data_IF_786716807492
#
_entry.id   IF_786716807492
#
_cell.length_a   1.000
_cell.length_b   1.000
_cell.length_c   1.000
_cell.angle_alpha   90.00
_cell.angle_beta   90.00
_cell.angle_gamma   90.00
#
_symmetry.space_group_name_H-M   'P 1'
#
loop_
_entity.id
_entity.type
_entity.pdbx_description
1 polymer ?
#
# COMPACT_ATOMS: atom_id res chain seq x y z
N UNK A 1 -20.61 45.34 -31.69
CA UNK A 1 -19.17 45.36 -31.44
C UNK A 1 -18.57 44.29 -30.30
N UNK A 2 -18.32 43.73 -30.54
CA UNK A 2 -18.04 41.69 -30.38
C UNK A 2 -18.53 42.14 -28.83
N UNK A 3 -19.49 41.30 -28.38
CA UNK A 3 -18.99 40.45 -26.88
C UNK A 3 -18.69 39.71 -26.89
N UNK A 4 -17.35 39.56 -26.49
CA UNK A 4 -16.28 38.74 -25.87
C UNK A 4 -17.19 37.95 -24.86
N UNK A 5 -17.72 36.98 -25.22
CA UNK A 5 -18.19 35.56 -23.72
C UNK A 5 -16.38 35.47 -23.20
N UNK A 6 -16.05 36.02 -21.72
CA UNK A 6 -15.60 35.43 -21.66
C UNK A 6 -15.54 34.27 -21.21
N UNK A 7 -15.30 33.16 -21.52
CA UNK A 7 -15.45 31.67 -21.04
C UNK A 7 -15.19 31.58 -19.63
N UNK A 8 -15.64 31.72 -18.39
CA UNK A 8 -15.49 31.43 -17.02
C UNK A 8 -14.62 29.85 -16.81
N UNK A 9 -14.36 29.36 -18.04
CA UNK A 9 -12.81 28.76 -17.91
C UNK A 9 -11.68 28.46 -18.33
N UNK A 10 -11.85 30.20 -18.65
CA UNK A 10 -10.15 30.58 -19.03
C UNK A 10 -9.58 30.90 -17.62
N UNK A 11 -10.00 31.16 -16.35
CA UNK A 11 -9.38 31.28 -14.88
C UNK A 11 -9.22 29.81 -14.10
N UNK A 12 -10.27 29.04 -14.72
CA UNK A 12 -9.63 27.61 -13.84
C UNK A 12 -7.93 27.19 -13.94
N UNK A 13 -7.03 27.62 -13.02
CA UNK A 13 -6.08 27.45 -12.63
C UNK A 13 -6.52 25.77 -12.44
N UNK A 14 -5.55 24.60 -12.88
CA UNK A 14 -5.76 23.40 -12.44
C UNK A 14 -4.96 23.53 -11.25
N UNK A 15 -5.97 23.57 -10.06
CA UNK A 15 -5.55 23.52 -8.52
C UNK A 15 -5.45 22.07 -7.77
N UNK A 16 -5.30 20.90 -9.06
CA UNK A 16 -5.60 19.32 -8.91
C UNK A 16 -4.01 18.73 -8.90
N UNK A 17 -3.14 19.60 -8.74
CA UNK A 17 -1.63 18.73 -8.75
C UNK A 17 -1.03 18.28 -7.08
N UNK A 18 -2.29 17.62 -6.48
CA UNK A 18 -1.86 17.01 -5.65
C UNK A 18 -0.55 16.26 -5.91
N UNK A 19 0.57 15.69 -4.92
CA UNK A 19 1.51 15.26 -5.36
C UNK A 19 1.00 14.21 -5.07
N UNK A 20 1.81 13.07 -5.90
CA UNK A 20 2.01 11.39 -5.73
C UNK A 20 1.78 10.87 -4.55
N UNK A 21 2.56 11.43 -3.43
CA UNK A 21 2.92 11.61 -1.75
C UNK A 21 1.24 11.98 -0.80
N UNK A 22 0.87 12.93 -1.60
CA UNK A 22 -0.52 13.32 -0.82
C UNK A 22 -1.54 12.68 -1.63
N UNK A 23 -1.87 11.85 -2.83
CA UNK A 23 -2.66 10.72 -3.04
C UNK A 23 -2.03 9.25 -2.67
N UNK A 24 -1.19 9.25 -2.34
CA UNK A 24 -0.69 7.82 -1.77
C UNK A 24 -1.05 8.04 0.11
N UNK A 25 -1.30 9.12 0.57
CA UNK A 25 -1.11 9.45 1.89
C UNK A 25 -2.99 8.90 1.90
N UNK A 26 -3.70 9.57 1.26
CA UNK A 26 -4.48 9.83 1.39
C UNK A 26 -5.61 8.79 1.26
N UNK A 27 -4.96 7.61 0.18
CA UNK A 27 -5.67 6.08 -0.16
C UNK A 27 -5.31 5.33 1.43
N UNK A 28 -4.02 5.78 1.77
CA UNK A 28 -3.71 5.00 3.00
C UNK A 28 -4.80 5.35 4.30
N UNK A 29 -4.79 6.74 4.23
CA UNK A 29 -6.26 7.27 5.73
C UNK A 29 -7.39 6.21 5.39
N UNK A 30 -7.62 6.36 3.91
CA UNK A 30 -9.04 5.71 3.56
C UNK A 30 -9.05 3.98 3.71
N UNK A 31 -7.74 3.20 4.04
CA UNK A 31 -7.74 2.00 4.44
C UNK A 31 -7.70 1.07 3.11
N UNK A 32 -6.74 1.77 1.65
CA UNK A 32 -6.94 1.26 0.68
C UNK A 32 -5.90 0.30 0.68
N UNK A 33 -6.03 -1.22 0.95
CA UNK A 33 -4.55 -2.20 1.02
C UNK A 33 -3.83 -2.22 0.58
N UNK A 34 -3.95 -2.27 -0.81
CA UNK A 34 -2.32 -1.81 -1.77
C UNK A 34 -2.17 -0.70 -1.83
N UNK A 35 -2.71 0.05 -1.55
CA UNK A 35 -1.59 1.74 -0.57
C UNK A 35 -0.87 1.75 0.48
N UNK A 36 -1.87 0.72 1.59
CA UNK A 36 -0.99 0.23 3.10
C UNK A 36 -0.04 -0.43 2.84
N UNK A 37 -0.05 -2.09 1.84
CA UNK A 37 0.94 -2.43 1.27
C UNK A 37 2.31 -2.26 0.70
N UNK A 38 2.11 -1.21 -0.27
CA UNK A 38 3.19 -0.35 -1.54
C UNK A 38 4.25 0.48 -0.31
N UNK A 39 3.00 1.35 0.90
CA UNK A 39 3.86 2.31 1.66
C UNK A 39 4.86 1.49 3.10
N UNK A 40 4.05 0.39 3.60
CA UNK A 40 4.80 -0.52 4.15
C UNK A 40 6.20 -0.75 4.16
N UNK A 41 5.55 -1.65 2.48
CA UNK A 41 7.03 -2.18 1.90
C UNK A 41 8.12 -1.09 1.68
N UNK A 42 7.65 0.43 1.29
CA UNK A 42 8.95 1.03 0.66
C UNK A 42 9.34 1.47 2.22
N UNK A 43 8.18 1.70 3.22
CA UNK A 43 9.20 2.67 4.32
C UNK A 43 9.79 1.49 5.19
N UNK A 44 9.79 -0.16 5.07
CA UNK A 44 10.21 -1.45 5.71
C UNK A 44 12.12 -1.09 5.09
N UNK A 45 11.99 -1.31 3.42
CA UNK A 45 13.19 -1.55 2.55
C UNK A 45 14.00 -0.28 2.81
N UNK A 46 13.76 0.96 2.97
CA UNK A 46 14.21 1.88 3.41
C UNK A 46 14.81 2.09 5.22
N UNK A 47 14.15 1.19 5.80
CA UNK A 47 14.33 1.49 7.04
C UNK A 47 13.96 2.47 7.88
N UNK A 48 12.85 3.04 7.19
CA UNK A 48 11.98 4.45 7.79
C UNK A 48 11.51 3.81 8.65
N UNK A 49 11.24 3.75 9.98
CA UNK A 49 10.22 3.96 11.04
C UNK A 49 9.88 2.41 10.69
N UNK A 50 10.93 1.02 11.26
CA UNK A 50 10.38 -0.27 10.99
C UNK A 50 8.88 -0.66 11.91
N UNK A 51 8.55 0.15 12.88
CA UNK A 51 7.44 -0.34 13.34
C UNK A 51 6.15 -0.07 13.17
N UNK A 52 5.84 0.98 12.41
CA UNK A 52 4.95 1.93 11.49
C UNK A 52 4.50 1.30 9.46
N UNK A 53 5.94 0.93 9.38
CA UNK A 53 6.13 0.10 8.05
C UNK A 53 5.07 -1.55 8.13
N UNK A 54 5.92 -2.17 9.53
CA UNK A 54 4.89 -3.56 9.66
C UNK A 54 3.57 -3.49 10.34
N UNK A 55 3.47 -2.18 10.74
CA UNK A 55 1.87 -1.98 11.12
C UNK A 55 0.72 -2.08 10.31
N UNK A 56 1.57 -1.18 8.44
CA UNK A 56 0.95 -0.76 7.14
C UNK A 56 0.76 -2.24 6.78
N UNK A 57 1.98 -3.25 7.17
CA UNK A 57 1.92 -4.50 6.34
C UNK A 57 1.24 -5.08 6.99
N UNK A 58 0.66 -5.42 8.53
CA UNK A 58 0.01 -5.61 8.75
C UNK A 58 -1.44 -5.33 8.64
N UNK A 59 -1.87 -4.36 8.73
CA UNK A 59 -3.29 -3.97 8.02
C UNK A 59 -3.50 -4.14 6.62
N UNK A 60 -2.82 -4.51 6.26
CA UNK A 60 -3.11 -5.03 4.19
C UNK A 60 -3.48 -6.04 4.61
N UNK A 61 -2.50 -6.85 5.57
CA UNK A 61 -2.40 -8.25 5.78
C UNK A 61 -3.71 -8.78 6.14
N UNK A 62 -4.25 -8.17 7.17
CA UNK A 62 -5.62 -8.75 7.84
C UNK A 62 -6.90 -8.04 7.15
N UNK A 63 -6.61 -7.34 5.96
CA UNK A 63 -7.95 -7.39 5.16
C UNK A 63 -7.51 -7.80 4.14
N UNK A 64 -7.11 -9.22 3.91
CA UNK A 64 -6.98 -9.75 2.48
C UNK A 64 -6.53 -10.03 1.65
N UNK A 65 -5.33 -8.90 1.71
CA UNK A 65 -4.22 -8.24 0.97
C UNK A 65 -3.08 -9.42 0.17
N UNK A 66 -3.74 -10.38 -0.77
CA UNK A 66 -2.98 -11.41 -1.25
C UNK A 66 -1.26 -10.84 -1.09
N UNK A 67 -1.01 -9.96 -1.76
CA UNK A 67 0.35 -9.80 -1.69
C UNK A 67 1.30 -9.55 -1.03
N UNK A 68 0.47 -8.41 0.25
CA UNK A 68 0.86 -8.55 1.47
C UNK A 68 0.89 -9.32 2.52
N UNK A 69 0.15 -10.59 2.07
CA UNK A 69 0.03 -12.00 2.60
C UNK A 69 1.66 -12.55 2.57
N UNK A 70 1.73 -12.68 1.19
CA UNK A 70 3.20 -13.35 0.52
C UNK A 70 4.41 -12.43 1.01
N UNK A 71 4.45 -10.93 0.61
CA UNK A 71 5.12 -10.33 1.06
C UNK A 71 6.27 -10.25 2.67
N UNK A 72 4.76 -10.61 3.78
CA UNK A 72 4.84 -10.94 5.12
C UNK A 72 5.73 -12.10 5.66
N UNK A 73 5.08 -13.31 4.59
CA UNK A 73 5.59 -14.34 4.57
C UNK A 73 6.87 -14.46 4.37
N UNK A 74 7.64 -14.18 3.02
CA UNK A 74 8.87 -14.18 2.64
C UNK A 74 9.82 -13.52 3.54
N UNK A 75 9.20 -11.87 4.22
CA UNK A 75 10.08 -11.16 5.27
C UNK A 75 10.26 -12.08 6.43
N UNK A 76 9.41 -12.97 6.87
CA UNK A 76 9.61 -13.72 7.83
C UNK A 76 9.90 -15.06 7.72
N UNK A 77 10.53 -15.81 7.22
CA UNK A 77 11.45 -16.60 6.30
C UNK A 77 12.43 -16.24 6.25
N UNK A 78 12.89 -15.01 5.53
CA UNK A 78 14.50 -14.73 5.82
C UNK A 78 14.82 -13.77 7.01
N UNK A 79 13.86 -13.25 8.03
CA UNK A 79 14.22 -13.01 9.63
C UNK A 79 14.73 -14.34 10.23
N UNK A 80 14.29 -15.71 9.82
CA UNK A 80 14.71 -17.13 10.65
C UNK A 80 13.98 -17.75 11.95
N UNK A 81 14.74 -18.34 12.89
CA UNK A 81 14.28 -18.54 13.99
C UNK A 81 12.69 -19.15 13.67
N UNK A 82 11.47 -18.32 14.59
CA UNK A 82 10.58 -18.64 14.95
C UNK A 82 9.63 -18.26 14.49
N UNK A 83 9.77 -16.16 13.25
CA UNK A 83 9.00 -16.24 12.07
C UNK A 83 9.08 -17.02 11.07
N UNK A 84 10.36 -17.67 10.90
CA UNK A 84 10.54 -18.96 9.60
C UNK A 84 9.53 -20.17 9.47
N UNK A 85 8.90 -20.76 10.84
CA UNK A 85 7.97 -21.27 10.60
C UNK A 85 6.64 -20.59 10.61
N UNK A 86 6.62 -19.78 11.14
CA UNK A 86 5.33 -19.32 10.39
C UNK A 86 5.21 -18.53 9.02
N UNK A 87 6.18 -18.22 8.14
CA UNK A 87 6.03 -17.46 6.75
C UNK A 87 6.11 -18.82 6.20
N UNK A 88 6.11 -20.03 6.63
CA UNK A 88 6.28 -21.15 5.73
C UNK A 88 4.90 -21.54 5.66
N UNK A 89 4.56 -21.57 7.26
CA UNK A 89 2.77 -22.11 7.31
C UNK A 89 1.97 -21.42 6.28
N UNK A 90 2.15 -19.84 6.52
CA UNK A 90 1.34 -18.78 5.53
C UNK A 90 1.59 -19.25 4.03
N UNK A 91 2.70 -19.13 3.70
CA UNK A 91 2.79 -19.55 1.87
C UNK A 91 2.14 -21.04 1.69
N UNK A 92 1.67 -21.98 2.83
CA UNK A 92 1.09 -23.24 2.62
C UNK A 92 -0.53 -23.19 2.64
N UNK A 93 -1.17 -22.00 3.87
CA UNK A 93 -2.42 -21.72 3.23
C UNK A 93 -2.95 -21.01 2.52
N UNK A 94 -1.93 -20.16 1.85
CA UNK A 94 -2.31 -19.06 0.49
C UNK A 94 -1.79 -20.20 -0.74
N UNK A 95 -1.00 -21.49 -0.86
CA UNK A 95 -1.27 -22.56 -1.88
C UNK A 95 -2.67 -23.31 -2.07
N UNK A 96 -2.90 -23.67 -0.61
CA UNK A 96 -3.96 -24.17 -0.26
C UNK A 96 -5.60 -23.33 -0.57
N UNK A 97 -5.68 -22.54 -0.28
CA UNK A 97 -6.52 -21.36 -0.66
C UNK A 97 -6.58 -21.13 -2.04
N UNK A 98 -5.87 -20.94 -3.18
CA UNK A 98 -6.02 -20.99 -4.52
C UNK A 98 -6.17 -22.30 -5.20
N UNK A 99 -7.68 -22.29 -5.67
CA UNK A 99 -8.03 -23.57 -6.51
C UNK A 99 -7.70 -23.57 -8.16
N UNK A 100 -6.95 -24.68 -8.07
CA UNK A 100 -6.51 -25.05 -9.55
C UNK A 100 -7.02 -24.62 -10.54
#
# INVERSE_FOLDING_TARGET
>A
MLDIHINPFIHIKDERNISFDAFMNKCVDCGNKEALYRKGMVNFFRNENPDVALELIDKALKGGHDAATYGFAIISIFLGGEYSREGVKTIGEMLRARPS
#
